data_IF_627845104104
#
_entry.id   IF_627845104104
#
_cell.length_a   1.000
_cell.length_b   1.000
_cell.length_c   1.000
_cell.angle_alpha   90.00
_cell.angle_beta   90.00
_cell.angle_gamma   90.00
#
_symmetry.space_group_name_H-M   'P 1'
#
loop_
_entity.id
_entity.type
_entity.pdbx_description
1 polymer ?
#
# COMPACT_ATOMS: atom_id res chain seq x y z
N UNK A 1 10.95 21.20 -35.75
CA UNK A 1 11.98 20.75 -35.18
C UNK A 1 12.99 20.14 -36.67
N UNK A 2 14.15 20.34 -36.19
CA UNK A 2 15.09 19.85 -37.02
C UNK A 2 15.99 18.54 -36.88
N UNK A 3 15.03 18.15 -35.93
CA UNK A 3 15.65 16.44 -35.59
C UNK A 3 14.53 16.03 -35.66
N UNK A 4 15.40 14.44 -36.42
CA UNK A 4 14.16 13.16 -36.47
C UNK A 4 14.31 12.24 -35.19
N UNK A 5 13.02 11.72 -34.87
CA UNK A 5 13.07 10.42 -33.77
C UNK A 5 14.38 9.53 -33.94
N UNK A 6 15.39 8.97 -33.03
CA UNK A 6 16.19 8.22 -32.92
C UNK A 6 15.75 6.55 -33.51
N UNK A 7 16.78 6.90 -34.61
CA UNK A 7 16.51 5.69 -35.49
C UNK A 7 17.83 5.12 -35.87
N UNK A 8 17.64 3.33 -36.47
CA UNK A 8 18.65 2.86 -36.85
C UNK A 8 19.53 3.33 -38.68
N UNK A 9 20.58 3.45 -38.78
CA UNK A 9 21.10 4.08 -39.71
C UNK A 9 21.17 2.59 -41.09
N UNK A 10 21.03 2.18 -40.82
CA UNK A 10 21.40 0.51 -41.85
C UNK A 10 22.53 0.14 -41.98
N UNK A 11 23.50 0.80 -41.28
CA UNK A 11 24.38 0.16 -41.35
C UNK A 11 24.84 -0.92 -40.11
N UNK A 12 25.82 -2.37 -40.59
CA UNK A 12 25.87 -3.05 -39.92
C UNK A 12 27.65 -3.44 -39.61
N UNK A 13 27.47 -3.23 -37.91
CA UNK A 13 28.53 -3.60 -37.77
C UNK A 13 28.72 -4.42 -36.38
N UNK A 14 29.79 -4.72 -35.68
CA UNK A 14 29.52 -6.22 -35.01
C UNK A 14 29.81 -4.88 -33.17
N UNK A 15 28.47 -4.75 -32.75
CA UNK A 15 28.70 -4.06 -31.19
C UNK A 15 29.38 -4.93 -29.87
N UNK A 16 29.68 -3.92 -29.15
CA UNK A 16 29.64 -4.68 -28.23
C UNK A 16 28.51 -4.87 -27.32
N UNK A 17 28.07 -6.12 -26.50
CA UNK A 17 27.04 -6.74 -25.55
C UNK A 17 26.33 -5.25 -25.07
N UNK A 18 26.58 -4.44 -24.14
CA UNK A 18 25.93 -3.29 -23.81
C UNK A 18 25.33 -2.01 -24.86
N UNK A 19 26.44 -2.14 -26.13
CA UNK A 19 26.12 -1.43 -27.61
C UNK A 19 24.74 -1.93 -28.08
N UNK A 20 25.13 -2.89 -28.42
CA UNK A 20 23.71 -3.99 -29.11
C UNK A 20 22.66 -4.53 -28.43
N UNK A 21 22.79 -4.40 -27.10
CA UNK A 21 21.45 -4.09 -26.35
C UNK A 21 20.44 -3.05 -26.38
N UNK A 22 21.18 -1.31 -26.52
CA UNK A 22 20.75 -0.54 -26.74
C UNK A 22 20.17 -0.71 -28.16
N UNK A 23 21.16 -1.20 -28.85
CA UNK A 23 20.96 -1.26 -30.35
C UNK A 23 19.74 -2.05 -30.70
N UNK A 24 19.28 -2.71 -29.99
CA UNK A 24 18.15 -4.05 -30.74
C UNK A 24 17.06 -2.87 -30.02
N UNK A 25 17.25 -2.75 -28.80
CA UNK A 25 15.97 -1.83 -28.32
C UNK A 25 15.25 -0.47 -29.54
N UNK A 26 16.15 0.02 -30.13
CA UNK A 26 16.25 0.95 -30.67
C UNK A 26 15.10 0.35 -32.14
N UNK A 27 16.11 -0.53 -32.42
CA UNK A 27 15.45 -1.71 -33.65
C UNK A 27 14.34 -1.38 -33.56
N UNK A 28 14.11 -2.52 -31.95
CA UNK A 28 12.68 -3.27 -32.07
C UNK A 28 11.97 -2.13 -32.14
N UNK A 29 11.78 -1.12 -31.07
CA UNK A 29 11.19 -0.12 -31.66
C UNK A 29 10.62 0.30 -32.82
N UNK A 30 11.84 0.76 -33.81
CA UNK A 30 11.23 1.50 -34.94
C UNK A 30 10.53 0.30 -35.57
N UNK A 31 10.99 -0.78 -35.60
CA UNK A 31 10.61 -1.85 -36.26
C UNK A 31 8.94 -2.33 -36.13
N UNK A 32 8.94 -1.46 -34.55
CA UNK A 32 7.23 -1.79 -34.21
C UNK A 32 6.52 -0.38 -34.72
N UNK A 33 6.81 0.04 -34.98
CA UNK A 33 6.27 1.87 -35.85
C UNK A 33 5.48 1.29 -37.34
N UNK A 34 5.97 0.12 -38.30
CA UNK A 34 5.54 -0.29 -38.84
C UNK A 34 4.78 -1.44 -39.07
N UNK A 35 4.42 -1.71 -37.79
CA UNK A 35 3.01 -3.29 -37.46
C UNK A 35 1.60 -1.79 -37.34
N UNK A 36 0.43 -2.80 -37.53
CA UNK A 36 -1.39 -2.18 -37.42
C UNK A 36 -0.65 -1.96 -35.56
N UNK A 37 -1.61 -1.02 -35.55
CA UNK A 37 -1.63 -0.53 -34.04
C UNK A 37 -2.18 -2.08 -33.26
N UNK A 38 -2.12 -2.05 -31.95
CA UNK A 38 -2.79 -2.83 -31.04
C UNK A 38 -4.40 -2.67 -30.86
N UNK A 39 -5.47 -3.53 -31.62
CA UNK A 39 -6.71 -3.51 -30.97
C UNK A 39 -7.08 -4.12 -29.59
N UNK A 40 -7.62 -3.39 -28.74
CA UNK A 40 -8.32 -4.07 -27.55
C UNK A 40 -9.39 -3.42 -27.46
N UNK A 41 -10.36 -4.39 -26.82
CA UNK A 41 -12.09 -3.95 -26.43
C UNK A 41 -11.34 -3.89 -24.55
N UNK A 42 -12.16 -2.47 -24.38
CA UNK A 42 -12.16 -2.04 -23.04
C UNK A 42 -13.54 -2.81 -22.11
N UNK A 43 -12.98 -3.91 -21.32
CA UNK A 43 -14.33 -4.44 -21.20
C UNK A 43 -14.71 -4.28 -19.76
N UNK A 44 -16.06 -4.02 -19.47
CA UNK A 44 -16.07 -3.83 -17.78
C UNK A 44 -17.34 -4.90 -17.74
N UNK A 45 -17.22 -5.71 -17.20
CA UNK A 45 -18.28 -6.73 -16.38
C UNK A 45 -18.87 -6.92 -15.17
N UNK A 46 -19.80 -6.77 -15.32
CA UNK A 46 -21.07 -6.29 -13.72
C UNK A 46 -21.64 -7.63 -14.06
N UNK A 47 -21.06 -8.46 -13.22
CA UNK A 47 -21.29 -9.83 -12.13
C UNK A 47 -22.64 -9.69 -11.39
N UNK A 48 -23.15 -10.78 -10.81
CA UNK A 48 -24.37 -10.83 -9.27
C UNK A 48 -24.06 -11.85 -9.01
N UNK A 49 -23.89 -11.89 -7.69
CA UNK A 49 -23.58 -13.19 -6.67
C UNK A 49 -24.31 -13.02 -5.61
N UNK A 50 -26.00 -13.82 -5.59
CA UNK A 50 -26.91 -13.32 -4.82
C UNK A 50 -27.43 -12.26 -4.80
N UNK A 51 -27.62 -11.00 -4.11
CA UNK A 51 -27.58 -9.79 -4.15
C UNK A 51 -26.71 -8.69 -4.57
N UNK A 52 -25.55 -9.16 -4.40
CA UNK A 52 -24.44 -8.19 -4.53
C UNK A 52 -23.97 -8.12 -5.89
N UNK A 53 -23.55 -7.14 -6.41
CA UNK A 53 -22.74 -6.86 -7.63
C UNK A 53 -21.41 -6.36 -7.80
N UNK A 54 -20.90 -6.78 -8.28
CA UNK A 54 -19.42 -7.11 -8.33
C UNK A 54 -18.85 -6.31 -9.62
N UNK A 55 -17.97 -5.70 -10.38
CA UNK A 55 -17.77 -4.94 -11.04
C UNK A 55 -16.27 -5.14 -11.33
N UNK A 56 -15.68 -5.54 -12.39
CA UNK A 56 -14.44 -6.21 -12.87
C UNK A 56 -14.22 -5.22 -14.02
N UNK A 57 -13.05 -4.67 -14.36
CA UNK A 57 -12.54 -3.88 -15.77
C UNK A 57 -11.54 -4.14 -16.14
N UNK A 58 -11.39 -4.24 -17.25
CA UNK A 58 -9.83 -4.52 -17.95
C UNK A 58 -10.15 -4.34 -19.49
N UNK A 59 -8.92 -5.29 -20.31
CA UNK A 59 -8.81 -5.43 -21.67
C UNK A 59 -9.17 -6.39 -22.23
N UNK A 60 -9.09 -6.61 -23.48
CA UNK A 60 -9.40 -7.87 -24.16
C UNK A 60 -8.57 -7.46 -25.59
N UNK A 61 -7.54 -8.16 -25.85
CA UNK A 61 -6.38 -7.52 -27.10
C UNK A 61 -6.76 -8.55 -28.00
N UNK A 62 -7.87 -7.89 -29.11
CA UNK A 62 -8.19 -8.61 -30.19
C UNK A 62 -7.35 -8.70 -31.51
N UNK A 63 -6.59 -7.99 -31.51
CA UNK A 63 -5.33 -7.87 -32.24
C UNK A 63 -4.21 -7.31 -32.03
N UNK A 64 -2.98 -8.24 -31.80
CA UNK A 64 -1.68 -7.72 -31.21
C UNK A 64 -1.46 -6.59 -31.80
N UNK A 65 -1.22 -6.49 -33.08
CA UNK A 65 -0.33 -5.77 -33.93
C UNK A 65 0.93 -5.26 -33.36
N UNK A 66 2.06 -3.99 -33.38
CA UNK A 66 3.00 -3.79 -32.41
C UNK A 66 3.54 -4.50 -31.62
N UNK A 67 2.44 -5.23 -30.52
CA UNK A 67 2.77 -6.19 -29.45
C UNK A 67 3.65 -7.03 -29.98
N UNK A 68 3.98 -7.58 -30.86
CA UNK A 68 4.52 -9.11 -31.40
C UNK A 68 5.78 -8.48 -31.62
N UNK A 69 6.38 -7.83 -31.74
CA UNK A 69 7.87 -7.24 -31.76
C UNK A 69 8.69 -7.28 -30.77
N UNK A 70 7.61 -6.79 -29.68
CA UNK A 70 8.23 -7.23 -28.08
C UNK A 70 8.02 -8.66 -27.66
N UNK A 71 7.25 -9.93 -28.19
CA UNK A 71 6.85 -11.09 -27.66
C UNK A 71 8.34 -11.95 -27.22
N UNK A 72 8.76 -12.18 -26.05
CA UNK A 72 9.45 -12.75 -26.02
C UNK A 72 8.98 -14.21 -25.70
N UNK A 73 9.68 -15.74 -26.03
CA UNK A 73 8.84 -16.73 -25.77
C UNK A 73 9.41 -17.15 -24.48
N UNK A 74 10.34 -16.29 -23.36
CA UNK A 74 10.62 -16.74 -22.23
C UNK A 74 10.06 -15.47 -21.01
N UNK A 75 9.28 -14.86 -21.89
CA UNK A 75 8.62 -13.23 -20.77
C UNK A 75 7.16 -13.91 -20.58
N UNK A 76 6.57 -14.21 -19.88
CA UNK A 76 5.27 -14.29 -19.46
C UNK A 76 5.54 -12.84 -19.11
N UNK A 77 4.96 -11.81 -19.84
CA UNK A 77 4.21 -10.70 -19.45
C UNK A 77 2.92 -10.94 -18.96
N UNK A 78 2.96 -10.52 -17.42
CA UNK A 78 1.48 -10.72 -16.40
C UNK A 78 1.02 -9.14 -16.59
N UNK A 79 0.89 -8.74 -18.18
CA UNK A 79 0.19 -7.46 -18.17
C UNK A 79 -1.10 -7.68 -17.39
N UNK A 80 -1.18 -6.56 -16.03
CA UNK A 80 -2.62 -7.08 -15.02
C UNK A 80 -3.72 -6.17 -15.84
N UNK A 81 -4.56 -6.79 -16.03
CA UNK A 81 -6.33 -6.37 -16.29
C UNK A 81 -6.62 -6.61 -17.65
N UNK A 82 -5.45 -8.01 -18.34
CA UNK A 82 -5.84 -8.10 -19.35
C UNK A 82 -7.10 -9.39 -18.99
N UNK A 83 -8.27 -9.27 -19.42
CA UNK A 83 -9.84 -10.49 -19.05
C UNK A 83 -10.11 -10.91 -20.14
N UNK A 84 -10.38 -12.41 -20.28
CA UNK A 84 -10.82 -13.51 -21.18
C UNK A 84 -12.56 -12.74 -21.88
N UNK A 85 -12.41 -13.13 -22.73
CA UNK A 85 -14.07 -12.96 -23.53
C UNK A 85 -15.05 -13.30 -22.77
N UNK A 86 -15.82 -12.64 -22.28
CA UNK A 86 -17.41 -12.71 -21.36
C UNK A 86 -18.54 -12.65 -22.63
N UNK A 87 -19.52 -13.81 -21.98
CA UNK A 87 -20.70 -13.76 -22.91
C UNK A 87 -21.86 -13.21 -21.61
N UNK A 88 -22.88 -12.02 -22.05
CA UNK A 88 -23.59 -12.10 -21.51
C UNK A 88 -24.28 -12.83 -21.15
N UNK A 89 -24.92 -13.56 -19.73
CA UNK A 89 -25.93 -14.49 -19.05
C UNK A 89 -24.87 -15.67 -18.60
N UNK A 90 -23.47 -15.94 -19.10
CA UNK A 90 -22.60 -16.45 -18.70
C UNK A 90 -22.94 -16.44 -17.11
N UNK A 91 -22.50 -18.01 -16.55
CA UNK A 91 -22.28 -18.79 -15.29
C UNK A 91 -21.12 -19.37 -14.85
N UNK A 92 -20.72 -19.21 -13.41
CA UNK A 92 -19.29 -20.11 -13.34
C UNK A 92 -19.23 -20.09 -11.42
N UNK A 93 -18.61 -21.19 -11.05
CA UNK A 93 -18.72 -21.21 -9.84
C UNK A 93 -17.58 -19.93 -9.53
N UNK A 94 -17.86 -19.68 -8.02
CA UNK A 94 -17.32 -18.60 -7.11
C UNK A 94 -16.79 -18.40 -5.80
N UNK A 95 -15.49 -17.86 -5.49
CA UNK A 95 -15.07 -18.54 -3.56
C UNK A 95 -14.75 -16.52 -3.28
N UNK A 96 -15.77 -16.28 -2.47
CA UNK A 96 -15.78 -15.18 -1.30
C UNK A 96 -14.04 -15.42 -0.67
N UNK A 97 -13.90 -14.34 -0.69
CA UNK A 97 -12.35 -14.08 -0.19
C UNK A 97 -12.76 -12.52 0.68
N UNK A 98 -12.14 -12.19 1.41
CA UNK A 98 -11.83 -11.14 2.54
C UNK A 98 -10.56 -11.09 2.24
N UNK A 99 -10.10 -9.67 1.24
CA UNK A 99 -9.23 -8.90 1.26
C UNK A 99 -8.77 -7.43 2.16
N UNK A 100 -7.92 -7.81 3.14
CA UNK A 100 -7.70 -6.83 3.87
C UNK A 100 -6.67 -6.16 3.11
N UNK A 101 -6.57 -4.57 2.88
CA UNK A 101 -6.00 -4.24 2.35
C UNK A 101 -5.24 -2.55 3.27
N UNK A 102 -4.04 -2.49 2.91
CA UNK A 102 -3.87 -1.02 4.11
C UNK A 102 -3.15 -0.04 2.49
N UNK A 103 -2.59 1.09 3.27
CA UNK A 103 -2.10 2.18 2.00
C UNK A 103 -0.81 1.41 2.48
N UNK A 104 -0.03 1.87 0.93
CA UNK A 104 1.16 2.08 1.29
C UNK A 104 1.96 3.60 1.12
N UNK A 105 2.66 3.89 1.68
CA UNK A 105 3.63 5.45 1.26
C UNK A 105 4.30 5.47 -0.06
N UNK A 106 4.22 6.68 -0.36
CA UNK A 106 4.86 6.52 -1.94
C UNK A 106 6.30 5.83 -2.40
N UNK A 107 6.48 5.28 -3.16
CA UNK A 107 7.42 4.37 -3.71
C UNK A 107 8.66 5.95 -3.69
N UNK A 108 9.52 5.23 -3.08
CA UNK A 108 11.28 5.92 -4.09
C UNK A 108 11.35 5.42 -5.36
N UNK A 109 11.87 6.57 -5.61
CA UNK A 109 12.18 6.67 -6.95
C UNK A 109 13.44 5.57 -7.47
N UNK A 110 13.37 5.42 -8.91
CA UNK A 110 14.54 4.74 -9.68
C UNK A 110 14.57 5.82 -10.86
N UNK A 111 16.05 5.32 -11.21
CA UNK A 111 16.27 6.72 -12.18
C UNK A 111 15.63 6.71 -13.43
N UNK A 112 15.06 5.51 -13.51
CA UNK A 112 13.59 5.61 -14.88
C UNK A 112 12.46 6.51 -14.15
N UNK A 113 11.99 6.18 -13.06
CA UNK A 113 10.96 7.48 -12.13
C UNK A 113 11.21 8.83 -11.92
N UNK A 114 13.06 9.12 -11.55
CA UNK A 114 13.12 10.29 -11.46
C UNK A 114 13.59 11.20 -12.94
N UNK A 115 13.67 10.30 -13.58
CA UNK A 115 13.86 11.23 -14.85
C UNK A 115 12.16 11.37 -15.43
N UNK A 116 11.47 10.96 -15.69
CA UNK A 116 9.84 10.90 -16.24
C UNK A 116 9.41 12.09 -14.78
N UNK A 117 9.89 12.19 -13.59
CA UNK A 117 9.37 13.13 -12.72
C UNK A 117 9.99 14.47 -13.23
N UNK A 118 11.40 14.88 -13.68
CA UNK A 118 12.04 15.73 -14.32
C UNK A 118 11.63 15.96 -15.80
N UNK A 119 10.57 15.19 -16.61
CA UNK A 119 9.93 15.50 -17.19
C UNK A 119 8.79 16.45 -17.42
N UNK A 120 7.89 15.37 -15.88
CA UNK A 120 6.41 16.16 -15.74
C UNK A 120 6.48 16.71 -14.80
N UNK A 121 7.84 17.30 -14.19
CA UNK A 121 7.54 18.54 -13.27
C UNK A 121 6.55 19.80 -12.94
N UNK A 122 6.35 20.45 -14.06
CA UNK A 122 4.98 21.05 -13.90
C UNK A 122 4.27 20.52 -13.51
N UNK A 123 3.86 19.13 -13.49
CA UNK A 123 2.46 18.68 -12.47
C UNK A 123 2.78 19.36 -11.38
N UNK A 124 3.42 19.22 -10.62
CA UNK A 124 3.21 20.22 -9.12
C UNK A 124 3.46 21.71 -9.06
N UNK A 125 3.54 22.43 -10.14
CA UNK A 125 3.24 23.88 -10.64
C UNK A 125 1.66 24.12 -10.26
N UNK A 126 1.07 24.73 -9.17
CA UNK A 126 -0.29 25.40 -9.56
C UNK A 126 -0.90 26.30 -10.73
N UNK A 127 -0.03 27.00 -11.33
CA UNK A 127 -0.44 28.25 -12.48
C UNK A 127 -0.21 27.44 -13.40
N UNK A 128 -1.45 27.29 -14.63
CA UNK A 128 -1.52 26.75 -15.40
C UNK A 128 -0.60 26.92 -16.64
N UNK A 129 -0.19 28.39 -16.49
CA UNK A 129 0.61 28.49 -18.00
C UNK A 129 1.60 28.10 -17.81
N UNK A 130 2.22 28.56 -16.41
CA UNK A 130 3.71 28.00 -16.13
C UNK A 130 3.64 26.10 -16.40
N UNK A 131 2.31 25.60 -15.55
CA UNK A 131 2.60 24.26 -16.06
C UNK A 131 2.54 23.66 -17.47
N UNK A 132 2.20 24.60 -18.17
CA UNK A 132 2.11 24.26 -19.76
C UNK A 132 3.42 24.47 -20.33
N UNK A 133 3.84 25.75 -20.18
CA UNK A 133 4.85 25.53 -20.43
C UNK A 133 6.40 24.75 -20.04
N UNK A 134 6.23 24.06 -18.69
CA UNK A 134 6.55 22.67 -18.50
C UNK A 134 6.24 21.65 -19.12
N UNK A 135 5.31 21.88 -19.64
CA UNK A 135 4.99 20.39 -20.40
C UNK A 135 5.82 19.85 -21.85
N UNK A 136 6.45 20.78 -21.91
CA UNK A 136 7.30 20.27 -22.85
C UNK A 136 9.07 20.02 -22.83
N UNK A 137 9.43 20.88 -21.51
CA UNK A 137 10.68 21.08 -21.31
C UNK A 137 11.06 20.43 -19.65
N UNK A 138 9.78 20.57 -18.57
CA UNK A 138 10.16 19.76 -17.56
C UNK A 138 11.15 20.67 -16.91
N UNK A 139 11.90 20.07 -15.52
CA UNK A 139 12.99 20.22 -15.47
C UNK A 139 14.42 19.79 -16.02
N UNK A 140 15.00 20.83 -16.44
CA UNK A 140 16.17 20.23 -17.99
C UNK A 140 16.14 19.89 -19.02
N UNK A 141 16.80 19.96 -20.14
CA UNK A 141 16.46 19.28 -21.56
C UNK A 141 16.68 17.72 -21.61
N UNK A 142 16.14 17.09 -22.68
CA UNK A 142 16.43 15.76 -22.67
C UNK A 142 18.06 15.55 -22.55
N UNK A 143 19.11 16.26 -22.67
CA UNK A 143 20.37 16.24 -23.51
C UNK A 143 21.00 16.53 -22.12
N UNK A 144 20.42 17.02 -21.06
CA UNK A 144 20.85 16.95 -19.46
C UNK A 144 20.37 16.64 -18.47
N UNK A 145 19.49 16.28 -18.65
CA UNK A 145 18.66 15.60 -17.28
C UNK A 145 19.59 14.11 -16.77
N UNK A 146 20.37 12.86 -17.59
CA UNK A 146 21.16 12.20 -17.92
C UNK A 146 22.29 12.87 -16.59
N UNK A 147 23.00 14.12 -16.97
CA UNK A 147 24.07 14.19 -16.45
C UNK A 147 23.86 14.95 -15.37
N UNK A 148 22.50 15.97 -14.79
CA UNK A 148 22.37 16.33 -13.97
C UNK A 148 22.45 14.90 -12.63
N UNK A 149 21.51 13.96 -13.00
CA UNK A 149 21.44 12.90 -12.20
C UNK A 149 23.07 12.17 -11.88
N UNK A 150 23.72 12.14 -12.74
CA UNK A 150 25.33 11.82 -12.66
C UNK A 150 26.31 12.65 -11.47
N UNK A 151 25.47 13.82 -11.65
CA UNK A 151 26.20 14.94 -10.96
C UNK A 151 25.56 14.93 -9.45
N UNK A 152 24.59 14.53 -9.32
CA UNK A 152 24.23 14.33 -8.20
C UNK A 152 24.58 13.15 -6.98
N UNK A 153 24.47 12.06 -8.05
CA UNK A 153 25.68 11.08 -7.80
C UNK A 153 27.39 11.19 -7.37
N UNK A 154 27.99 11.89 -8.23
CA UNK A 154 29.17 12.08 -8.14
C UNK A 154 29.41 13.18 -6.94
N UNK A 155 28.46 13.92 -6.58
CA UNK A 155 28.85 14.81 -5.49
C UNK A 155 28.29 14.16 -4.23
N UNK A 156 27.33 13.12 -4.20
CA UNK A 156 27.29 12.26 -3.10
C UNK A 156 25.93 12.61 -2.46
N UNK A 157 24.94 13.48 -3.36
CA UNK A 157 23.66 13.89 -2.83
C UNK A 157 22.69 12.89 -2.76
N UNK A 158 22.63 11.98 -3.36
CA UNK A 158 21.99 11.08 -3.73
C UNK A 158 22.54 9.87 -3.73
N UNK A 159 22.16 8.53 -3.60
CA UNK A 159 22.90 7.07 -3.70
C UNK A 159 22.25 6.05 -4.21
N UNK A 160 22.63 5.01 -4.70
CA UNK A 160 21.89 4.12 -5.26
C UNK A 160 21.62 2.58 -4.45
N UNK A 161 20.53 2.25 -3.87
CA UNK A 161 19.92 1.03 -3.09
C UNK A 161 18.84 0.04 -3.94
N UNK A 162 19.90 -0.67 -4.72
CA UNK A 162 19.54 -1.31 -5.09
C UNK A 162 18.95 -0.90 -7.01
N UNK A 163 17.97 -1.06 -7.03
CA UNK A 163 16.77 -0.19 -8.06
C UNK A 163 16.43 0.90 -7.28
N UNK A 164 16.40 1.68 -6.27
CA UNK A 164 15.92 2.73 -5.23
C UNK A 164 17.13 3.86 -5.60
N UNK A 165 16.60 5.18 -6.21
CA UNK A 165 17.38 6.37 -5.49
C UNK A 165 17.22 7.03 -4.62
N UNK A 166 18.09 6.72 -3.36
CA UNK A 166 17.53 7.67 -2.01
C UNK A 166 18.61 8.82 -1.86
N UNK A 167 18.32 10.03 -0.98
CA UNK A 167 19.12 11.07 -0.32
C UNK A 167 19.99 10.67 0.52
N UNK A 168 21.41 11.52 0.33
CA UNK A 168 21.72 10.91 1.27
C UNK A 168 21.67 11.89 2.49
N UNK A 169 22.07 11.48 3.91
CA UNK A 169 22.25 13.03 4.63
C UNK A 169 22.47 13.92 4.59
N UNK A 170 24.01 14.17 3.46
CA UNK A 170 24.38 15.15 2.93
C UNK A 170 23.23 16.39 2.02
N UNK A 171 22.69 15.01 0.97
CA UNK A 171 21.69 15.81 0.14
C UNK A 171 20.65 16.33 0.99
N UNK A 172 19.88 15.83 2.13
CA UNK A 172 19.13 16.16 2.92
C UNK A 172 19.56 17.55 3.64
N UNK A 173 20.79 17.43 4.60
CA UNK A 173 20.86 19.03 5.10
C UNK A 173 21.57 19.65 3.74
N UNK A 174 21.99 19.85 2.73
CA UNK A 174 21.86 20.72 1.70
C UNK A 174 20.58 21.75 1.24
N UNK A 175 19.53 20.33 1.07
CA UNK A 175 18.26 21.19 0.99
C UNK A 175 17.67 22.24 2.35
N UNK A 176 17.81 21.39 3.11
CA UNK A 176 17.35 22.21 4.39
C UNK A 176 18.16 23.16 5.06
N UNK A 177 19.66 23.25 4.39
CA UNK A 177 20.11 24.89 4.12
C UNK A 177 19.64 26.16 3.71
N UNK A 178 19.49 25.65 2.34
CA UNK A 178 18.33 26.50 1.55
C UNK A 178 17.23 27.49 2.12
N UNK A 179 17.67 28.28 2.83
CA UNK A 179 16.39 29.06 3.56
C UNK A 179 15.27 29.60 2.19
N UNK A 180 15.78 29.74 1.36
CA UNK A 180 15.25 30.65 -0.39
C UNK A 180 14.29 29.65 -0.66
N UNK A 181 12.61 29.33 -0.51
CA UNK A 181 12.04 28.54 -0.92
C UNK A 181 11.69 28.42 -2.90
N UNK A 182 12.50 29.13 -3.20
CA UNK A 182 12.32 29.78 -4.76
C UNK A 182 13.11 29.00 -5.35
N UNK A 183 14.45 28.82 -4.46
CA UNK A 183 15.39 28.39 -5.20
C UNK A 183 15.23 26.64 -5.69
N UNK A 184 14.22 26.30 -4.44
CA UNK A 184 13.95 24.42 -4.42
C UNK A 184 12.92 24.75 -5.12
N UNK A 185 12.01 25.69 -5.68
CA UNK A 185 10.41 25.47 -6.76
C UNK A 185 11.03 25.25 -8.15
N UNK A 186 9.99 24.13 -8.24
CA UNK A 186 10.32 23.73 -9.97
C UNK A 186 9.41 24.94 -10.29
N UNK A 187 8.92 25.68 -9.81
CA UNK A 187 8.66 27.35 -10.85
C UNK A 187 9.51 28.47 -11.04
N UNK A 188 10.50 28.28 -10.58
CA UNK A 188 11.17 29.35 -10.95
C UNK A 188 11.97 28.57 -12.19
N UNK A 189 12.59 27.42 -12.18
CA UNK A 189 12.58 26.92 -13.70
C UNK A 189 11.82 27.13 -14.79
N UNK A 190 10.35 26.81 -14.33
CA UNK A 190 9.30 26.85 -15.41
C UNK A 190 9.43 28.66 -15.87
N UNK A 191 9.49 29.94 -15.03
CA UNK A 191 10.18 30.81 -15.21
C UNK A 191 10.55 31.41 -16.30
N UNK A 192 11.82 30.55 -16.16
CA UNK A 192 12.98 31.20 -16.91
C UNK A 192 12.56 30.51 -17.97
N UNK A 193 12.31 29.00 -18.62
CA UNK A 193 11.88 28.51 -19.97
C UNK A 193 10.97 29.52 -20.49
N UNK A 194 9.97 29.80 -19.46
CA UNK A 194 9.01 31.25 -20.34
C UNK A 194 10.00 32.27 -21.37
N UNK A 195 10.73 33.08 -20.26
CA UNK A 195 11.69 34.04 -20.16
C UNK A 195 12.09 34.20 -21.54
N UNK A 196 13.18 32.66 -21.90
CA UNK A 196 13.82 32.46 -22.91
C UNK A 196 12.72 31.84 -23.95
N UNK A 197 11.29 31.25 -23.84
CA UNK A 197 10.61 30.91 -24.87
C UNK A 197 9.87 32.71 -25.74
N UNK A 198 9.93 33.43 -24.93
CA UNK A 198 9.64 35.09 -24.92
C UNK A 198 10.89 35.94 -25.96
N UNK A 199 11.90 35.84 -25.46
CA UNK A 199 13.38 35.73 -25.85
C UNK A 199 12.98 35.04 -27.41
N UNK A 200 13.03 34.03 -27.82
CA UNK A 200 12.79 33.83 -29.32
C UNK A 200 11.98 33.74 -30.32
N UNK A 201 10.58 34.54 -29.36
CA UNK A 201 9.64 35.25 -30.18
C UNK A 201 10.10 36.52 -30.15
N UNK A 202 10.81 36.98 -29.92
CA UNK A 202 11.26 38.58 -29.98
C UNK A 202 10.28 39.38 -28.84
N UNK A 203 9.39 38.71 -28.21
CA UNK A 203 8.64 39.39 -27.11
C UNK A 203 9.20 40.07 -26.02
N UNK A 204 10.47 39.69 -25.18
CA UNK A 204 11.05 40.01 -24.51
C UNK A 204 12.76 40.23 -24.65
N UNK A 205 13.86 40.89 -24.16
CA UNK A 205 15.18 40.92 -25.07
C UNK A 205 15.57 40.46 -24.34
N UNK A 206 16.63 40.04 -24.80
CA UNK A 206 18.12 39.03 -23.79
C UNK A 206 18.93 40.05 -23.06
N UNK A 207 18.85 41.56 -23.30
CA UNK A 207 19.02 42.11 -22.47
C UNK A 207 18.56 42.72 -21.05
N UNK A 208 17.33 42.75 -21.29
CA UNK A 208 16.23 42.67 -19.80
C UNK A 208 16.56 41.71 -19.38
N UNK A 209 16.47 40.10 -19.95
CA UNK A 209 16.35 39.28 -19.33
C UNK A 209 17.91 38.85 -18.45
N UNK A 210 18.95 38.97 -19.13
CA UNK A 210 20.50 39.19 -17.88
C UNK A 210 20.21 40.13 -17.17
N UNK A 211 19.65 41.61 -17.19
CA UNK A 211 19.70 42.44 -16.13
C UNK A 211 18.70 41.63 -15.44
N UNK A 212 17.36 41.23 -15.27
CA UNK A 212 17.03 40.86 -14.76
C UNK A 212 17.63 39.74 -13.88
N UNK A 213 18.44 38.65 -14.29
CA UNK A 213 18.87 37.94 -13.46
C UNK A 213 20.23 38.41 -12.63
N UNK A 214 20.93 38.77 -12.89
CA UNK A 214 21.87 40.18 -12.09
C UNK A 214 21.13 40.64 -10.95
N UNK A 215 20.10 40.94 -10.84
CA UNK A 215 19.19 41.98 -9.64
C UNK A 215 18.99 40.62 -8.98
N UNK A 216 18.09 39.09 -9.61
CA UNK A 216 17.62 38.27 -8.82
C UNK A 216 19.18 37.78 -8.10
N UNK A 217 20.52 37.43 -8.99
CA UNK A 217 21.14 37.11 -8.29
C UNK A 217 22.10 37.78 -7.00
N UNK A 218 21.95 39.09 -7.09
CA UNK A 218 22.28 40.43 -6.17
C UNK A 218 21.23 40.03 -5.02
N UNK A 219 20.05 40.29 -4.85
CA UNK A 219 19.29 39.83 -4.12
C UNK A 219 19.42 38.88 -3.05
N UNK A 220 19.21 37.38 -3.70
CA UNK A 220 19.90 36.32 -3.29
C UNK A 220 21.72 36.42 -2.83
N UNK A 221 22.30 36.61 -3.05
CA UNK A 221 23.52 36.60 -2.55
C UNK A 221 23.48 37.81 -1.18
N UNK A 222 22.34 38.92 -1.13
CA UNK A 222 22.30 39.99 -0.23
C UNK A 222 21.65 39.24 0.93
N UNK A 223 20.40 37.90 0.88
CA UNK A 223 19.81 37.71 1.30
C UNK A 223 20.36 36.50 2.34
N UNK A 224 21.43 35.59 1.37
CA UNK A 224 22.33 34.51 2.03
C UNK A 224 23.37 35.06 2.94
N UNK A 225 23.38 36.37 2.64
CA UNK A 225 24.74 37.25 3.35
C UNK A 225 24.07 37.40 5.01
N UNK A 226 22.60 37.91 4.76
CA UNK A 226 22.16 38.92 6.25
C UNK A 226 21.17 37.55 6.66
N UNK A 227 21.65 36.25 6.25
CA UNK A 227 21.27 34.88 6.93
C UNK A 227 22.18 35.05 8.27
N UNK A 228 21.33 34.84 9.72
CA UNK A 228 21.96 34.34 11.29
C UNK A 228 22.26 33.19 11.15
N UNK A 229 21.75 32.04 10.33
CA UNK A 229 21.86 30.83 10.73
C UNK A 229 23.09 29.92 9.66
N UNK A 230 24.34 29.87 10.17
CA UNK A 230 25.19 29.49 8.98
C UNK A 230 25.57 28.17 9.00
N UNK A 231 25.59 27.14 8.28
CA UNK A 231 25.11 25.47 8.09
C UNK A 231 26.63 25.19 7.02
N UNK A 232 27.53 24.84 8.12
CA UNK A 232 28.56 24.16 7.83
C UNK A 232 28.11 22.68 7.18
N UNK A 233 28.23 22.58 5.72
CA UNK A 233 28.16 21.16 5.18
C UNK A 233 29.72 20.80 4.78
N UNK A 234 29.88 19.59 5.89
CA UNK A 234 30.95 19.13 5.44
C UNK A 234 31.01 17.63 5.52
N UNK A 235 31.48 16.99 4.49
CA UNK A 235 31.33 15.21 4.67
C UNK A 235 32.21 14.67 6.37
N UNK A 236 33.56 15.50 6.70
CA UNK A 236 34.21 15.26 7.51
C UNK A 236 33.65 15.59 8.75
N UNK A 237 32.56 16.69 8.95
CA UNK A 237 31.79 16.82 10.45
C UNK A 237 30.84 15.68 10.27
N UNK A 238 30.34 15.27 9.70
CA UNK A 238 28.98 14.61 9.88
C UNK A 238 29.18 13.37 10.72
N UNK A 239 30.51 12.77 10.34
CA UNK A 239 31.17 11.62 11.18
C UNK A 239 31.43 11.74 12.97
N UNK A 240 31.28 13.29 13.01
CA UNK A 240 31.73 14.08 14.52
C UNK A 240 30.24 13.86 15.30
N UNK A 241 29.64 14.26 14.47
CA UNK A 241 28.19 15.04 15.08
C UNK A 241 27.16 13.36 15.20
N UNK A 242 28.17 12.37 15.12
CA UNK A 242 27.37 11.07 15.15
C UNK A 242 26.94 10.64 17.03
N UNK A 243 26.68 11.68 17.82
CA UNK A 243 26.53 12.24 19.17
C UNK A 243 25.08 11.93 18.56
N UNK A 244 24.00 11.20 18.93
CA UNK A 244 22.73 10.59 18.61
C UNK A 244 22.12 11.98 19.14
N UNK A 245 21.53 12.49 17.75
CA UNK A 245 20.25 13.49 17.87
C UNK A 245 19.20 12.54 18.41
N UNK A 246 19.03 11.93 18.86
CA UNK A 246 17.53 11.13 19.32
C UNK A 246 16.69 12.06 19.36
N UNK A 247 16.29 11.89 17.83
CA UNK A 247 15.01 12.93 17.28
C UNK A 247 13.65 12.04 18.13
N UNK A 248 13.56 11.77 19.00
CA UNK A 248 12.33 11.86 19.73
C UNK A 248 11.48 12.23 18.46
N UNK A 249 10.83 11.17 17.46
CA UNK A 249 9.10 11.16 16.80
C UNK A 249 8.63 11.16 17.66
N UNK A 250 8.20 12.38 18.12
CA UNK A 250 6.63 12.01 18.96
C UNK A 250 5.72 11.58 17.64
N UNK A 251 6.06 9.81 17.76
CA UNK A 251 5.07 9.44 17.44
C UNK A 251 4.12 9.49 19.05
N UNK A 252 2.80 9.48 19.45
CA UNK A 252 2.33 9.31 19.95
C UNK A 252 1.90 7.78 20.70
N UNK A 253 3.09 7.32 21.79
CA UNK A 253 3.27 5.80 21.91
C UNK A 253 2.87 5.52 23.17
N UNK A 254 2.53 4.30 23.80
CA UNK A 254 2.34 4.48 25.00
C UNK A 254 2.59 5.13 26.27
N UNK A 255 3.76 6.02 26.28
CA UNK A 255 4.01 6.61 26.89
C UNK A 255 2.99 7.78 26.92
N UNK A 256 2.51 8.13 26.47
CA UNK A 256 1.11 9.25 26.58
C UNK A 256 0.13 9.01 27.63
N UNK A 257 -0.46 7.81 27.59
CA UNK A 257 -1.37 7.13 28.27
C UNK A 257 -1.35 7.04 29.50
N UNK A 258 -2.57 7.68 30.16
CA UNK A 258 -2.58 7.69 31.28
C UNK A 258 -2.79 6.10 32.29
N UNK A 259 -2.04 5.92 33.34
CA UNK A 259 -1.94 5.19 34.08
C UNK A 259 -3.13 4.30 34.38
N UNK A 260 -4.24 3.22 34.27
CA UNK A 260 -5.31 2.64 34.21
C UNK A 260 -5.61 2.28 35.67
N UNK A 261 -4.25 2.15 36.69
CA UNK A 261 -4.50 1.68 38.37
C UNK A 261 -4.65 3.10 38.91
N UNK A 262 -3.89 4.20 38.76
CA UNK A 262 -3.55 5.43 39.80
C UNK A 262 -4.35 6.50 38.77
N UNK A 263 -4.55 6.18 37.79
CA UNK A 263 -5.39 7.37 36.90
C UNK A 263 -4.44 9.22 36.54
N UNK A 264 -3.30 9.07 37.54
CA UNK A 264 -2.56 10.61 37.82
C UNK A 264 -1.59 10.37 37.28
N UNK A 265 -0.72 9.32 37.05
CA UNK A 265 0.14 9.19 36.32
C UNK A 265 0.23 8.68 34.69
N UNK A 266 1.57 9.04 34.19
CA UNK A 266 1.18 8.53 32.42
C UNK A 266 2.60 7.58 33.14
N UNK A 267 2.38 6.30 31.42
CA UNK A 267 3.19 4.90 31.45
C UNK A 267 4.74 5.59 31.58
N UNK A 268 5.76 4.91 31.64
CA UNK A 268 7.18 5.34 31.53
C UNK A 268 7.53 3.68 30.78
N UNK A 269 8.21 3.74 29.92
CA UNK A 269 8.76 2.21 29.01
C UNK A 269 10.02 1.98 29.50
N UNK A 270 10.43 1.02 30.44
CA UNK A 270 11.26 0.28 30.98
C UNK A 270 12.01 -0.84 30.11
N UNK A 271 12.85 -1.25 30.13
CA UNK A 271 13.86 -2.87 29.60
C UNK A 271 13.09 -3.55 29.57
N UNK A 272 12.06 -3.99 29.94
CA UNK A 272 11.15 -5.11 30.33
C UNK A 272 9.71 -5.27 30.22
N UNK A 273 9.48 -3.81 30.41
CA UNK A 273 8.17 -3.59 30.63
C UNK A 273 7.85 -1.99 30.76
N UNK A 274 6.33 -1.62 30.31
CA UNK A 274 6.00 -0.21 31.10
C UNK A 274 5.28 0.07 32.25
N UNK A 275 5.98 0.82 32.86
CA UNK A 275 5.52 0.96 34.67
C UNK A 275 4.80 2.43 34.93
N UNK A 276 4.04 2.76 36.17
CA UNK A 276 3.80 4.06 36.24
C UNK A 276 4.58 5.44 36.66
N UNK A 277 4.61 5.90 36.18
CA UNK A 277 5.88 6.81 36.37
C UNK A 277 5.69 7.71 37.92
N UNK A 278 4.54 7.23 38.70
CA UNK A 278 4.68 7.82 40.21
C UNK A 278 4.42 6.04 41.03
N UNK A 279 5.66 5.46 40.30
CA UNK A 279 5.79 4.04 40.67
C UNK A 279 6.87 4.19 41.96
N UNK A 280 7.38 5.21 42.52
CA UNK A 280 8.02 5.71 43.74
C UNK A 280 7.10 6.05 44.56
N UNK A 281 5.96 6.54 43.78
CA UNK A 281 4.86 7.34 45.41
C UNK A 281 3.54 6.79 45.35
N UNK A 282 3.82 5.10 45.33
CA UNK A 282 2.91 3.83 46.02
C UNK A 282 2.11 3.02 44.51
N UNK A 283 2.79 3.54 43.49
CA UNK A 283 1.84 2.85 42.50
C UNK A 283 2.54 1.62 41.44
N UNK A 284 1.90 0.44 41.72
CA UNK A 284 2.71 -0.64 41.58
C UNK A 284 2.50 -1.24 40.16
N UNK A 285 2.13 -0.55 38.80
CA UNK A 285 1.31 -0.73 38.09
C UNK A 285 2.38 -1.35 36.67
N UNK A 286 2.76 -2.56 37.00
CA UNK A 286 3.51 -3.23 35.42
C UNK A 286 3.20 -3.85 34.26
N UNK A 287 3.41 -3.58 33.37
CA UNK A 287 3.16 -3.68 31.90
C UNK A 287 4.14 -4.39 30.97
N UNK A 288 4.03 -5.63 31.04
CA UNK A 288 4.97 -6.31 30.76
C UNK A 288 4.98 -6.29 29.32
N UNK A 289 6.12 -6.46 28.32
CA UNK A 289 6.03 -6.55 26.76
C UNK A 289 5.80 -7.71 26.18
N UNK A 290 5.93 -8.74 27.02
CA UNK A 290 5.47 -10.40 26.67
C UNK A 290 4.76 -10.77 28.04
N UNK A 291 3.55 -11.20 27.14
CA UNK A 291 2.61 -12.09 28.06
C UNK A 291 2.72 -13.50 27.33
N UNK A 292 2.41 -14.72 28.64
CA UNK A 292 2.36 -16.00 27.71
C UNK A 292 3.66 -16.29 26.42
N UNK A 293 4.59 -16.28 26.61
CA UNK A 293 5.60 -16.16 25.49
C UNK A 293 5.89 -15.27 24.46
N UNK A 294 4.76 -14.56 24.39
CA UNK A 294 3.91 -13.74 22.65
C UNK A 294 4.31 -12.50 23.88
N UNK A 295 5.11 -11.62 22.84
CA UNK A 295 5.25 -10.24 22.56
C UNK A 295 4.10 -9.70 22.32
N UNK A 296 4.00 -8.75 23.00
CA UNK A 296 2.38 -8.01 22.65
C UNK A 296 3.17 -6.22 22.17
N UNK A 297 2.56 -6.38 20.94
CA UNK A 297 2.67 -4.97 19.88
C UNK A 297 2.16 -3.86 20.97
N UNK A 298 3.14 -2.32 20.88
CA UNK A 298 2.73 -0.97 21.46
C UNK A 298 0.75 -1.23 21.04
N UNK A 299 0.73 -1.00 19.66
CA UNK A 299 -0.83 -0.94 19.33
C UNK A 299 -1.86 -1.60 20.11
N UNK A 300 -1.29 -2.87 20.35
CA UNK A 300 -2.20 -3.66 21.18
C UNK A 300 -2.50 -3.55 22.44
N UNK A 301 -1.18 -2.65 23.25
CA UNK A 301 -1.60 -2.25 24.59
C UNK A 301 -2.43 -0.66 24.71
N UNK A 302 -1.97 -0.19 23.61
CA UNK A 302 -3.08 1.25 23.62
C UNK A 302 -4.61 1.21 23.61
N UNK A 303 -4.81 -0.12 22.35
CA UNK A 303 -6.50 -0.74 22.88
C UNK A 303 -6.74 -1.62 23.97
N UNK A 304 -5.92 -1.97 24.72
CA UNK A 304 -6.09 -2.38 26.12
C UNK A 304 -6.53 -1.53 26.89
N UNK A 305 -5.40 -0.42 27.12
CA UNK A 305 -6.21 0.52 27.78
C UNK A 305 -7.19 1.27 27.34
N UNK A 306 -7.46 1.84 26.15
CA UNK A 306 -8.82 2.81 25.26
C UNK A 306 -9.66 1.82 25.87
N UNK A 307 -9.53 0.62 25.68
CA UNK A 307 -11.15 -0.30 25.65
C UNK A 307 -11.17 -1.30 26.46
N UNK A 308 -10.22 -1.72 27.26
CA UNK A 308 -10.51 -2.67 28.13
C UNK A 308 -9.85 -4.19 27.86
N UNK A 309 -9.48 -4.05 26.58
CA UNK A 309 -9.37 -5.46 26.11
C UNK A 309 -8.56 -5.51 24.99
N UNK A 310 -7.57 -6.62 24.25
CA UNK A 310 -7.22 -6.52 22.70
C UNK A 310 -8.31 -7.06 22.03
N UNK A 311 -7.68 -7.45 21.17
CA UNK A 311 -8.54 -8.19 19.62
C UNK A 311 -8.23 -9.68 20.12
N UNK A 312 -8.61 -10.65 19.18
CA UNK A 312 -8.46 -12.03 19.67
C UNK A 312 -7.01 -12.27 19.00
N UNK A 313 -5.62 -12.51 19.98
CA UNK A 313 -4.47 -12.25 19.27
C UNK A 313 -4.47 -14.08 19.35
N UNK A 314 -3.69 -14.95 18.48
CA UNK A 314 -3.69 -16.19 18.00
C UNK A 314 -2.39 -16.56 18.76
N UNK A 315 -2.52 -17.77 19.02
CA UNK A 315 -0.49 -18.37 19.82
C UNK A 315 -0.20 -17.98 21.28
N UNK A 316 -1.19 -18.10 22.11
CA UNK A 316 -0.64 -18.18 23.35
C UNK A 316 -0.44 -19.82 23.99
N UNK A 317 0.17 -19.86 24.70
CA UNK A 317 0.75 -21.24 25.04
C UNK A 317 -0.24 -21.82 26.80
N UNK A 318 -1.29 -22.34 26.47
CA UNK A 318 -1.78 -22.73 27.94
C UNK A 318 -1.18 -24.15 28.27
N UNK A 319 -1.75 -24.48 29.44
CA UNK A 319 -1.72 -26.35 29.72
C UNK A 319 -2.58 -27.44 28.87
N UNK A 320 -3.51 -26.60 27.92
CA UNK A 320 -4.18 -27.34 27.10
C UNK A 320 -4.34 -26.90 25.46
N UNK A 321 -2.97 -26.44 25.53
CA UNK A 321 -2.65 -26.22 24.27
C UNK A 321 -2.21 -25.06 23.44
N UNK A 322 -2.26 -24.42 22.14
CA UNK A 322 -2.04 -23.25 21.61
C UNK A 322 -3.82 -22.89 21.28
N UNK A 323 -3.85 -21.56 22.36
CA UNK A 323 -5.30 -21.13 22.16
C UNK A 323 -5.07 -19.55 21.48
N UNK A 324 -6.64 -19.03 20.94
CA UNK A 324 -6.84 -17.79 20.44
C UNK A 324 -7.39 -17.33 21.68
N UNK A 325 -7.07 -15.98 22.14
CA UNK A 325 -8.07 -15.32 22.90
C UNK A 325 -7.89 -13.95 22.84
N UNK A 326 -8.51 -12.90 23.72
CA UNK A 326 -8.43 -11.62 24.28
C UNK A 326 -7.57 -11.38 25.41
N UNK A 327 -7.18 -10.50 25.84
CA UNK A 327 -6.21 -10.39 26.97
C UNK A 327 -6.95 -9.08 27.71
N UNK A 328 -7.39 -8.91 28.90
CA UNK A 328 -7.55 -7.96 29.76
C UNK A 328 -7.25 -8.00 30.88
N UNK A 329 -7.59 -6.77 31.48
CA UNK A 329 -6.74 -6.54 32.89
C UNK A 329 -7.66 -7.66 33.85
N UNK A 330 -7.40 -8.16 35.02
CA UNK A 330 -8.08 -8.29 35.98
C UNK A 330 -8.15 -7.26 37.52
N UNK A 331 -8.77 -7.91 38.54
CA UNK A 331 -9.09 -6.82 39.25
C UNK A 331 -8.02 -6.26 39.68
N UNK A 332 -6.50 -6.50 39.93
CA UNK A 332 -5.29 -6.16 40.24
C UNK A 332 -4.77 -5.74 39.33
N UNK A 333 -4.96 -5.15 37.97
CA UNK A 333 -4.61 -4.26 36.55
C UNK A 333 -3.14 -5.32 36.53
N UNK A 334 -3.32 -6.79 36.43
CA UNK A 334 -2.48 -7.70 35.43
C UNK A 334 -3.18 -8.59 34.36
N UNK A 335 -2.61 -8.70 33.54
CA UNK A 335 -2.67 -9.55 32.05
C UNK A 335 -3.67 -10.36 32.50
N UNK A 336 -4.59 -10.98 31.83
CA UNK A 336 -5.45 -12.13 31.94
C UNK A 336 -5.75 -12.24 30.60
N UNK A 337 -5.73 -13.97 30.40
CA UNK A 337 -5.97 -14.66 28.69
C UNK A 337 -7.45 -14.51 28.91
N UNK A 338 -8.50 -14.10 28.38
CA UNK A 338 -9.67 -14.75 28.21
C UNK A 338 -9.48 -15.74 26.62
N UNK A 339 -9.57 -17.08 26.83
CA UNK A 339 -9.58 -17.60 25.62
C UNK A 339 -11.03 -17.44 24.83
N UNK A 340 -10.58 -17.56 23.14
CA UNK A 340 -12.26 -17.10 22.68
C UNK A 340 -13.04 -18.82 22.86
N UNK A 341 -13.85 -18.92 23.59
CA UNK A 341 -14.46 -19.76 23.98
C UNK A 341 -15.10 -19.74 22.55
N UNK A 342 -14.73 -21.11 21.90
CA UNK A 342 -15.04 -21.65 20.98
C UNK A 342 -16.37 -22.08 21.87
N UNK A 343 -18.03 -21.85 22.22
CA UNK A 343 -18.57 -22.63 22.53
C UNK A 343 -18.30 -23.63 21.52
N UNK A 344 -18.46 -25.12 21.90
CA UNK A 344 -18.59 -26.36 21.85
C UNK A 344 -20.17 -26.24 22.38
N UNK A 345 -21.06 -26.37 21.62
CA UNK A 345 -21.97 -26.53 21.55
C UNK A 345 -21.93 -27.76 22.69
N UNK A 346 -22.63 -27.45 23.81
CA UNK A 346 -23.56 -28.26 24.57
C UNK A 346 -24.31 -29.10 23.93
N UNK A 347 -24.02 -30.60 23.69
CA UNK A 347 -25.04 -31.33 22.88
C UNK A 347 -26.15 -31.11 23.43
N UNK A 348 -27.57 -30.39 22.82
CA UNK A 348 -28.80 -29.93 23.09
C UNK A 348 -29.63 -30.94 21.71
N UNK A 349 -30.34 -32.14 22.41
CA UNK A 349 -31.05 -32.53 21.94
C UNK A 349 -31.41 -33.13 20.60
N UNK A 350 -30.71 -34.42 20.13
CA UNK A 350 -30.68 -34.85 18.93
C UNK A 350 -32.03 -35.81 18.73
N UNK A 351 -32.83 -35.15 17.99
CA UNK A 351 -33.79 -35.16 17.81
C UNK A 351 -34.07 -37.24 16.92
N UNK A 352 -34.74 -38.15 17.22
CA UNK A 352 -35.00 -39.11 17.40
C UNK A 352 -35.39 -39.47 15.54
N UNK A 353 -35.03 -40.05 14.67
CA UNK A 353 -35.19 -40.19 13.37
C UNK A 353 -36.94 -40.95 13.50
N UNK A 354 -38.14 -39.55 13.20
CA UNK A 354 -39.43 -40.21 13.06
C UNK A 354 -39.84 -41.57 12.08
N UNK A 355 -38.93 -42.07 11.36
CA UNK A 355 -39.37 -42.57 10.09
C UNK A 355 -38.71 -43.93 10.95
N UNK A 356 -37.77 -44.49 11.51
CA UNK A 356 -37.08 -45.55 11.83
C UNK A 356 -36.76 -45.36 13.15
N UNK A 357 -36.52 -44.06 14.15
CA UNK A 357 -36.52 -44.71 15.39
C UNK A 357 -34.86 -44.82 15.87
N UNK A 358 -34.01 -45.83 15.15
CA UNK A 358 -32.88 -46.28 15.46
C UNK A 358 -31.98 -45.34 15.36
N UNK A 359 -31.92 -44.36 13.86
CA UNK A 359 -31.20 -43.04 13.82
C UNK A 359 -31.50 -41.79 13.87
N UNK A 360 -30.82 -40.88 14.03
CA UNK A 360 -30.87 -39.77 14.94
C UNK A 360 -31.02 -38.69 13.96
N UNK A 361 -31.95 -36.87 13.64
CA UNK A 361 -32.10 -36.35 12.63
C UNK A 361 -30.86 -35.06 12.65
N UNK A 362 -30.15 -35.85 11.48
CA UNK A 362 -28.96 -34.69 11.34
C UNK A 362 -29.30 -33.93 10.00
N UNK A 363 -28.69 -32.47 10.30
CA UNK A 363 -28.81 -31.48 9.44
C UNK A 363 -28.06 -31.69 8.38
N UNK A 364 -28.29 -31.69 7.06
CA UNK A 364 -27.39 -31.56 5.72
C UNK A 364 -27.15 -30.28 5.09
N UNK A 365 -26.73 -30.05 3.85
CA UNK A 365 -26.82 -29.09 3.18
C UNK A 365 -27.97 -28.19 2.36
N UNK A 366 -29.42 -29.21 2.32
CA UNK A 366 -30.39 -28.86 1.96
C UNK A 366 -31.79 -29.45 2.33
N UNK A 367 -31.43 -30.39 3.40
CA UNK A 367 -32.73 -30.98 4.15
C UNK A 367 -31.76 -31.17 5.13
N UNK A 368 -33.32 -31.98 6.46
CA UNK A 368 -32.70 -32.63 7.46
C UNK A 368 -32.64 -34.31 7.15
N UNK A 369 -31.82 -35.07 7.57
CA UNK A 369 -32.12 -36.86 6.92
C UNK A 369 -31.42 -37.55 8.69
N UNK A 370 -31.60 -38.53 8.22
CA UNK A 370 -31.94 -39.50 9.02
C UNK A 370 -29.97 -40.11 9.10
N UNK A 371 -29.18 -40.16 10.28
CA UNK A 371 -27.93 -40.44 10.34
C UNK A 371 -27.82 -42.31 10.10
N UNK A 372 -29.13 -42.96 10.23
CA UNK A 372 -28.91 -44.23 9.82
C UNK A 372 -29.15 -44.43 7.98
N UNK A 373 -28.98 -43.39 7.57
CA UNK A 373 -29.49 -43.58 5.82
C UNK A 373 -28.37 -44.26 4.90
N UNK A 374 -27.41 -45.20 5.24
CA UNK A 374 -26.47 -45.78 5.37
C UNK A 374 -27.16 -47.14 5.18
N UNK A 375 -27.88 -47.67 5.92
CA UNK A 375 -28.26 -48.50 6.66
C UNK A 375 -29.85 -48.60 6.41
N UNK A 376 -30.58 -48.05 5.25
CA UNK A 376 -31.81 -47.94 4.12
C UNK A 376 -32.73 -46.74 4.54
N UNK A 377 -32.73 -46.04 5.92
CA UNK A 377 -33.56 -45.22 6.01
C UNK A 377 -33.15 -43.98 5.28
N UNK A 378 -34.81 -43.92 4.44
CA UNK A 378 -34.56 -42.71 2.88
C UNK A 378 -34.97 -41.62 3.65
N UNK A 379 -34.96 -41.00 5.41
CA UNK A 379 -36.04 -40.01 6.09
C UNK A 379 -35.46 -38.93 5.17
N UNK A 380 -36.07 -38.06 4.67
CA UNK A 380 -35.46 -36.63 3.83
C UNK A 380 -36.60 -35.31 4.67
N UNK A 381 -36.46 -34.62 4.75
CA UNK A 381 -37.49 -33.16 4.99
C UNK A 381 -36.72 -31.81 4.65
N UNK A 382 -37.06 -31.32 3.53
CA UNK A 382 -36.13 -30.81 2.99
C UNK A 382 -36.05 -28.91 3.54
N UNK A 383 -35.32 -28.06 3.34
CA UNK A 383 -35.71 -26.75 4.44
C UNK A 383 -36.87 -25.85 4.18
N UNK A 384 -36.81 -25.68 2.65
CA UNK A 384 -37.93 -24.94 2.29
C UNK A 384 -39.19 -25.64 2.50
N UNK A 385 -39.27 -27.02 2.75
CA UNK A 385 -40.99 -27.47 3.45
C UNK A 385 -41.26 -26.66 4.81
N UNK A 386 -40.07 -26.75 5.41
CA UNK A 386 -39.82 -26.27 6.40
C UNK A 386 -40.28 -25.13 7.15
N UNK A 387 -39.32 -23.95 5.95
CA UNK A 387 -39.66 -22.66 6.04
C UNK A 387 -41.30 -22.35 5.38
N UNK A 388 -41.75 -23.11 4.64
CA UNK A 388 -42.90 -22.52 4.28
C UNK A 388 -44.11 -23.36 5.69
N UNK A 389 -43.76 -24.15 6.40
CA UNK A 389 -44.30 -24.96 7.02
C UNK A 389 -44.78 -23.77 8.37
N UNK A 390 -43.21 -23.03 8.80
CA UNK A 390 -42.73 -22.15 9.24
C UNK A 390 -44.33 -20.90 9.88
N UNK A 391 -44.33 -20.71 8.11
CA UNK A 391 -45.20 -19.12 8.31
C UNK A 391 -44.77 -17.94 9.01
N UNK A 392 -43.75 -17.85 8.57
CA UNK A 392 -43.11 -15.99 9.36
C UNK A 392 -42.42 -16.33 10.89
N UNK A 393 -42.82 -17.25 11.29
CA UNK A 393 -42.64 -17.77 12.67
C UNK A 393 -40.86 -17.78 13.02
N UNK A 394 -40.36 -17.39 14.10
CA UNK A 394 -38.86 -17.41 14.44
C UNK A 394 -38.20 -18.53 14.58
N UNK A 395 -37.53 -19.51 13.85
CA UNK A 395 -37.07 -20.38 13.83
C UNK A 395 -36.45 -21.10 15.12
N UNK A 396 -37.49 -21.57 16.13
CA UNK A 396 -37.16 -21.87 17.35
C UNK A 396 -36.75 -23.49 17.08
N UNK A 397 -35.84 -24.65 17.81
CA UNK A 397 -35.55 -25.70 17.97
C UNK A 397 -36.30 -26.37 17.94
N UNK A 398 -37.48 -26.33 18.84
CA UNK A 398 -38.34 -26.60 18.98
C UNK A 398 -39.67 -27.07 18.25
N UNK A 399 -40.08 -25.81 17.46
CA UNK A 399 -40.55 -25.53 16.30
C UNK A 399 -40.51 -26.72 15.32
N UNK A 400 -38.89 -26.16 15.20
CA UNK A 400 -38.56 -27.51 13.82
C UNK A 400 -38.63 -28.97 14.54
N UNK A 401 -38.26 -29.40 15.32
CA UNK A 401 -38.40 -31.05 16.29
C UNK A 401 -39.99 -31.28 15.45
N UNK A 402 -41.05 -30.16 16.23
CA UNK A 402 -42.63 -30.57 15.76
C UNK A 402 -42.51 -31.07 14.61
N UNK A 403 -42.08 -29.43 13.07
CA UNK A 403 -43.13 -29.94 12.11
C UNK A 403 -41.78 -31.11 11.70
N UNK A 404 -40.22 -31.46 11.49
CA UNK A 404 -40.02 -32.71 11.28
C UNK A 404 -40.78 -33.91 11.54
N UNK A 405 -41.42 -34.04 12.72
CA UNK A 405 -42.26 -35.36 12.97
C UNK A 405 -43.37 -35.18 12.82
N UNK A 406 -43.91 -34.13 11.86
CA UNK A 406 -45.09 -33.98 11.79
C UNK A 406 -45.21 -34.41 9.68
N UNK A 407 -43.77 -34.02 9.32
CA UNK A 407 -43.85 -34.21 8.01
C UNK A 407 -42.69 -35.53 8.21
N UNK A 408 -43.05 -36.56 8.40
CA UNK A 408 -42.17 -37.93 8.62
C UNK A 408 -43.21 -39.05 7.83
#
# INVERSE_FOLDING_TARGET
TDHHAIIPTGIQIKLQYNQQQVYDIIVKRFIAVFYDDCAVANTTVIGKAAKVVFKTTGKEILAKGWRVVFENSNTKDKESGILPTFVKGEKGPHEPSFLEKETKPPNHFTEATLLRAMETAGKQVDDEELRDLMKENGIGRPSTRANIIETLFKRKYIKRNKKQVLPTVTGVQLIDTIQNDLLKSAELTGSWEKQLKDIEKGEFSAGAFIKNMKRMVDALVYEVRSETKRANISQATVLKNRKQINTKKKTAGLTTETCPKCKQAMLLKGKNAYGCSAFKSGCDFVLPFHFSDKKISEKQFIRLLQKGSTVNLKGFKTNEGIVEGLVRFDDNFKLKLEPKTTSAKAKTDSLACPKCRKGTVIKGKSAYGCSNYKSGCDFKVYFDVIRAKMNGNKPTIELVHQIINESA
#
